data_IF_649205804920
#
_entry.id   IF_649205804920
#
_cell.length_a   1.000
_cell.length_b   1.000
_cell.length_c   1.000
_cell.angle_alpha   90.00
_cell.angle_beta   90.00
_cell.angle_gamma   90.00
#
_symmetry.space_group_name_H-M   'P 1'
#
loop_
_entity.id
_entity.type
_entity.pdbx_description
1 polymer ?
#
# COMPACT_ATOMS: atom_id res chain seq x y z
N UNK A 1 -22.15 -36.00 24.43
CA UNK A 1 -20.97 -36.00 24.12
C UNK A 1 -20.17 -35.67 22.41
N UNK A 2 -21.25 -35.58 21.55
CA UNK A 2 -20.58 -35.45 20.16
C UNK A 2 -20.63 -33.88 19.39
N UNK A 3 -21.63 -33.02 20.61
CA UNK A 3 -21.71 -31.21 20.34
C UNK A 3 -20.37 -30.58 20.71
N UNK A 4 -19.58 -31.49 22.04
CA UNK A 4 -18.30 -30.49 22.15
C UNK A 4 -17.24 -30.64 20.96
N UNK A 5 -17.35 -31.96 21.03
CA UNK A 5 -16.38 -32.69 19.61
C UNK A 5 -16.22 -31.18 18.40
N UNK A 6 -18.06 -31.53 17.89
CA UNK A 6 -17.84 -30.74 16.93
C UNK A 6 -17.93 -28.94 16.26
N UNK A 7 -18.05 -28.42 18.27
CA UNK A 7 -17.55 -27.24 18.63
C UNK A 7 -16.27 -26.61 18.78
N UNK A 8 -15.34 -27.84 19.31
CA UNK A 8 -14.19 -27.72 19.25
C UNK A 8 -13.56 -27.69 17.86
N UNK A 9 -14.16 -28.45 17.00
CA UNK A 9 -13.60 -28.81 15.31
C UNK A 9 -13.68 -27.22 14.60
N UNK A 10 -14.95 -27.01 15.21
CA UNK A 10 -15.16 -25.57 14.36
C UNK A 10 -14.66 -24.57 14.56
N UNK A 11 -14.41 -24.63 16.23
CA UNK A 11 -13.13 -23.70 16.45
C UNK A 11 -12.20 -23.83 15.91
N UNK A 12 -11.64 -24.57 15.64
CA UNK A 12 -10.23 -24.87 15.07
C UNK A 12 -10.09 -24.36 13.74
N UNK A 13 -11.27 -24.91 12.94
CA UNK A 13 -11.08 -24.01 11.85
C UNK A 13 -11.59 -22.48 11.04
N UNK A 14 -12.12 -21.95 12.41
CA UNK A 14 -12.04 -20.58 12.22
C UNK A 14 -10.83 -20.11 12.40
N UNK A 15 -10.26 -20.33 13.47
CA UNK A 15 -9.15 -20.10 13.93
C UNK A 15 -7.76 -19.91 12.80
N UNK A 16 -7.77 -21.09 12.26
CA UNK A 16 -6.87 -21.72 10.94
C UNK A 16 -6.98 -20.32 9.87
N UNK A 17 -8.39 -20.28 9.39
CA UNK A 17 -9.42 -19.60 8.53
C UNK A 17 -8.61 -18.10 8.75
N UNK A 18 -8.49 -17.60 10.32
CA UNK A 18 -7.94 -16.00 10.51
C UNK A 18 -6.95 -16.13 10.35
N UNK A 19 -5.93 -16.73 10.55
CA UNK A 19 -4.60 -16.80 10.40
C UNK A 19 -3.94 -17.14 8.68
N UNK A 20 -4.99 -17.47 7.52
CA UNK A 20 -4.48 -17.12 6.66
C UNK A 20 -5.04 -15.96 5.74
N UNK A 21 -5.99 -14.84 6.32
CA UNK A 21 -6.10 -13.63 5.65
C UNK A 21 -4.62 -12.49 6.31
N UNK A 22 -3.78 -12.59 7.02
CA UNK A 22 -3.06 -11.16 7.14
C UNK A 22 -1.78 -11.50 6.24
N UNK A 23 -1.79 -10.87 5.31
CA UNK A 23 -0.18 -10.77 4.23
C UNK A 23 0.04 -9.37 4.94
N UNK A 24 1.00 -9.43 5.25
CA UNK A 24 1.61 -8.36 5.74
C UNK A 24 2.69 -7.76 4.37
N UNK A 25 2.06 -6.12 3.81
CA UNK A 25 3.23 -6.05 3.06
C UNK A 25 4.65 -5.49 3.47
N UNK A 26 5.85 -6.01 3.01
CA UNK A 26 6.74 -5.59 3.65
C UNK A 26 7.15 -4.95 2.15
N UNK A 27 7.51 -3.52 3.00
CA UNK A 27 8.40 -2.46 2.04
C UNK A 27 9.88 -2.96 2.35
N UNK A 28 10.79 -3.59 1.62
CA UNK A 28 12.14 -3.09 1.36
C UNK A 28 12.26 -2.21 1.29
N UNK A 29 13.15 -1.39 2.09
CA UNK A 29 14.08 -0.38 1.81
C UNK A 29 14.93 0.20 0.91
N UNK A 30 15.06 1.54 0.39
CA UNK A 30 15.88 1.61 -0.63
C UNK A 30 17.68 1.28 -0.54
N UNK A 31 18.09 0.72 -1.52
CA UNK A 31 19.43 -0.12 -1.81
C UNK A 31 20.25 0.35 -2.86
N UNK A 32 21.16 1.52 -2.15
CA UNK A 32 22.00 2.23 -2.28
C UNK A 32 23.31 1.41 -3.51
N UNK A 33 23.75 1.58 -4.65
CA UNK A 33 24.60 0.33 -4.83
C UNK A 33 26.04 1.69 -5.30
N UNK A 34 27.17 1.62 -4.64
CA UNK A 34 28.05 2.37 -5.12
C UNK A 34 29.43 1.44 -5.02
N UNK A 35 30.32 2.28 -6.11
CA UNK A 35 31.86 1.55 -6.41
C UNK A 35 32.53 1.53 -4.85
N UNK A 36 33.25 0.26 -4.36
CA UNK A 36 34.09 0.12 -3.36
C UNK A 36 35.14 1.50 -2.88
N UNK A 37 35.94 1.41 -4.55
CA UNK A 37 36.84 2.55 -4.66
C UNK A 37 36.59 3.98 -3.80
N UNK A 38 35.49 4.18 -3.72
CA UNK A 38 35.04 5.44 -3.40
C UNK A 38 34.69 5.77 -2.49
N UNK A 39 35.45 6.69 -1.41
CA UNK A 39 34.68 7.00 -0.12
C UNK A 39 33.47 7.07 0.23
N UNK A 40 32.78 6.72 0.98
CA UNK A 40 31.27 6.46 1.38
C UNK A 40 31.11 6.85 2.56
N UNK A 41 29.58 7.74 3.06
CA UNK A 41 29.46 7.78 5.14
C UNK A 41 28.23 7.77 5.08
N UNK A 42 28.42 6.22 4.74
CA UNK A 42 27.16 5.55 5.27
C UNK A 42 26.09 6.07 6.51
N UNK A 43 26.61 6.60 7.41
CA UNK A 43 25.93 7.22 8.36
C UNK A 43 25.13 8.50 7.63
N UNK A 44 26.08 9.43 6.99
CA UNK A 44 25.40 10.32 6.65
C UNK A 44 24.37 9.96 5.38
N UNK A 45 24.12 9.06 4.29
CA UNK A 45 22.74 8.61 3.32
C UNK A 45 21.64 8.14 4.73
N UNK A 46 21.91 7.45 5.81
CA UNK A 46 21.14 6.72 6.76
C UNK A 46 20.09 7.81 7.27
N UNK A 47 20.90 8.90 7.48
CA UNK A 47 20.62 10.28 8.32
C UNK A 47 19.62 10.89 7.26
N UNK A 48 19.90 11.27 6.25
CA UNK A 48 19.11 11.29 5.28
C UNK A 48 17.83 11.03 4.60
N UNK A 49 17.92 10.04 4.42
CA UNK A 49 16.49 8.74 4.10
C UNK A 49 15.62 8.52 5.36
N UNK A 50 16.42 8.49 6.72
CA UNK A 50 15.50 8.78 7.82
C UNK A 50 14.90 10.30 7.86
N UNK A 51 15.35 11.23 7.53
CA UNK A 51 14.67 12.58 7.45
C UNK A 51 13.46 12.72 6.10
N UNK A 52 14.22 12.04 5.20
CA UNK A 52 12.76 12.15 4.10
C UNK A 52 11.68 11.34 4.26
N UNK A 53 11.93 10.23 4.77
CA UNK A 53 11.00 9.70 5.41
C UNK A 53 10.27 9.97 6.63
N UNK A 54 10.72 10.66 7.29
CA UNK A 54 9.72 11.69 8.52
C UNK A 54 9.08 12.51 8.08
N UNK A 55 9.43 13.27 6.93
CA UNK A 55 9.15 14.43 6.50
C UNK A 55 8.03 13.56 5.74
N UNK A 56 8.10 12.70 4.56
CA UNK A 56 6.56 12.67 4.19
C UNK A 56 5.84 11.88 4.72
N UNK A 57 5.75 11.49 6.07
CA UNK A 57 4.91 10.78 7.06
C UNK A 57 4.58 11.93 7.55
N UNK A 58 4.99 13.03 8.34
CA UNK A 58 4.69 13.92 8.50
C UNK A 58 3.63 14.97 7.60
N UNK A 59 3.84 14.60 5.95
CA UNK A 59 3.03 15.45 5.22
C UNK A 59 1.93 14.13 5.02
N UNK A 60 2.32 13.52 5.51
CA UNK A 60 0.65 12.06 4.79
C UNK A 60 0.04 12.19 6.55
N UNK A 61 0.35 12.56 7.64
CA UNK A 61 -0.30 13.03 8.59
C UNK A 61 -1.07 14.38 8.23
N UNK A 62 -0.84 15.40 7.76
CA UNK A 62 -1.27 16.86 7.60
C UNK A 62 -2.00 16.48 6.77
N UNK A 63 -2.11 15.73 5.22
CA UNK A 63 -3.35 15.62 4.20
C UNK A 63 -4.48 15.04 4.82
N UNK A 64 -5.54 15.39 4.32
CA UNK A 64 -7.04 15.01 4.67
C UNK A 64 -7.13 13.71 3.72
N UNK A 65 -7.43 12.71 3.82
CA UNK A 65 -7.69 11.53 3.17
C UNK A 65 -8.57 11.79 2.74
N UNK A 66 -9.37 12.06 1.93
CA UNK A 66 -10.97 11.92 0.53
C UNK A 66 -11.14 10.54 0.26
N UNK A 67 -12.20 10.49 0.89
CA UNK A 67 -13.10 8.50 0.53
C UNK A 67 -14.30 8.87 0.02
N UNK A 68 -14.15 8.87 -1.06
CA UNK A 68 -15.86 8.96 -2.21
C UNK A 68 -16.43 7.71 -1.99
N UNK A 69 -17.84 7.51 -1.68
CA UNK A 69 -18.27 6.40 -1.41
C UNK A 69 -18.90 6.39 -3.41
N UNK A 70 -18.67 6.94 -4.12
CA UNK A 70 -18.86 6.99 -5.29
C UNK A 70 -18.01 8.09 -6.22
N UNK A 71 -17.42 7.76 -7.80
CA UNK A 71 -16.71 8.48 -8.10
C UNK A 71 -17.41 9.75 -9.20
N UNK A 72 -17.08 10.46 -9.31
CA UNK A 72 -17.27 11.48 -10.25
C UNK A 72 -17.83 11.32 -11.36
N UNK A 73 -18.51 11.85 -12.18
CA UNK A 73 -18.68 11.87 -13.68
C UNK A 73 -17.54 12.03 -14.67
N UNK A 74 -16.95 11.15 -15.63
CA UNK A 74 -16.37 11.22 -16.10
C UNK A 74 -14.99 10.35 -16.12
N UNK A 75 -14.98 9.48 -14.66
CA UNK A 75 -13.65 9.04 -14.49
C UNK A 75 -13.28 7.80 -15.53
N UNK A 76 -12.15 7.58 -15.48
CA UNK A 76 -11.57 6.58 -16.60
C UNK A 76 -10.91 5.65 -15.80
N UNK A 77 -11.51 4.32 -15.94
CA UNK A 77 -10.12 3.13 -15.18
C UNK A 77 -9.29 2.92 -16.17
N UNK A 78 -8.13 3.01 -15.21
CA UNK A 78 -6.88 2.72 -15.36
C UNK A 78 -6.31 0.81 -14.64
N UNK A 79 -5.81 0.18 -15.34
CA UNK A 79 -5.94 -1.40 -15.06
C UNK A 79 -4.48 -1.67 -14.53
N UNK A 80 -3.05 -0.94 -14.92
CA UNK A 80 -1.81 -1.44 -15.19
C UNK A 80 -1.40 -0.36 -14.40
N UNK A 81 -0.29 -0.54 -13.31
CA UNK A 81 -0.18 -2.30 -13.06
C UNK A 81 -1.34 -2.66 -11.92
N UNK A 82 -2.08 -1.68 -11.17
CA UNK A 82 -3.30 -1.76 -10.43
C UNK A 82 -4.70 -0.85 -11.04
N UNK A 83 -5.80 -1.48 -10.28
CA UNK A 83 -6.92 -1.44 -10.65
C UNK A 83 -6.64 0.14 -10.17
N UNK A 84 -7.59 1.19 -10.61
CA UNK A 84 -7.25 2.84 -10.75
C UNK A 84 -8.38 3.83 -11.19
N UNK A 85 -8.60 4.65 -10.97
CA UNK A 85 -10.01 5.48 -11.36
C UNK A 85 -8.97 7.02 -11.68
N UNK A 86 -8.67 7.60 -12.79
CA UNK A 86 -8.54 8.89 -13.26
C UNK A 86 -9.76 9.91 -13.26
N UNK A 87 -9.16 10.86 -12.70
CA UNK A 87 -10.49 12.04 -12.31
C UNK A 87 -9.97 13.57 -12.67
N UNK A 88 -10.01 13.89 -13.79
CA UNK A 88 -9.72 15.48 -13.94
C UNK A 88 -8.25 15.70 -12.79
N UNK A 89 -7.52 15.09 -13.19
CA UNK A 89 -6.61 14.99 -12.46
C UNK A 89 -6.47 14.62 -11.20
N UNK A 90 -6.98 14.02 -10.61
CA UNK A 90 -7.12 13.39 -9.04
C UNK A 90 -7.17 11.47 -9.57
N UNK A 91 -6.63 10.71 -8.21
CA UNK A 91 -6.42 9.43 -9.01
C UNK A 91 -7.07 8.95 -7.49
N UNK A 92 -8.22 7.65 -7.81
CA UNK A 92 -8.54 7.15 -6.62
C UNK A 92 -8.58 5.86 -7.55
N UNK A 93 -8.71 4.58 -6.13
CA UNK A 93 -8.96 3.25 -5.77
C UNK A 93 -9.68 2.77 -5.10
N UNK A 94 -10.34 1.83 -5.81
CA UNK A 94 -11.09 1.20 -5.00
C UNK A 94 -11.10 -0.02 -3.67
N UNK A 95 -11.72 0.12 -2.67
CA UNK A 95 -11.54 -0.07 -1.66
C UNK A 95 -12.39 -1.20 -1.04
N UNK A 96 -12.47 -2.30 -0.38
CA UNK A 96 -13.81 -3.00 -0.08
C UNK A 96 -14.03 -2.51 1.59
N UNK A 97 -14.88 -1.89 1.97
CA UNK A 97 -14.86 -1.95 3.16
C UNK A 97 -16.13 -1.67 4.16
N UNK A 98 -16.26 -3.03 4.91
CA UNK A 98 -17.36 -3.12 5.59
C UNK A 98 -18.72 -3.56 4.31
N UNK A 99 -17.96 -4.41 3.47
CA UNK A 99 -19.51 -4.42 2.33
C UNK A 99 -19.75 -3.51 1.50
N UNK A 100 -19.03 -2.25 1.43
CA UNK A 100 -19.36 -1.03 0.44
C UNK A 100 -18.10 -0.82 -0.27
N UNK A 101 -18.12 -0.48 -1.51
CA UNK A 101 -16.80 0.36 -2.17
C UNK A 101 -16.77 1.35 -1.75
N UNK A 102 -15.61 2.09 -1.38
CA UNK A 102 -15.11 3.40 -1.62
C UNK A 102 -13.80 3.02 -2.23
N UNK A 103 -13.54 5.17 -2.47
CA UNK A 103 -12.76 5.14 -3.58
C UNK A 103 -11.63 6.02 -2.89
N UNK A 104 -10.34 5.76 -2.56
CA UNK A 104 -9.40 6.28 -1.61
C UNK A 104 -8.86 6.98 -2.97
N UNK A 105 -8.75 8.66 -2.37
CA UNK A 105 -7.44 9.83 -3.34
C UNK A 105 -6.22 8.49 -2.84
N UNK A 106 -5.30 8.58 -4.49
CA UNK A 106 -4.29 8.34 -4.29
C UNK A 106 -3.10 9.31 -4.75
N UNK A 107 -1.98 9.43 -4.29
CA UNK A 107 -0.76 10.46 -5.91
C UNK A 107 -1.51 9.64 -6.83
N UNK A 108 -0.47 10.79 -7.42
CA UNK A 108 -0.44 10.13 -9.22
C UNK A 108 1.01 8.99 -9.11
N UNK A 109 0.65 7.76 -10.33
CA UNK A 109 1.45 7.36 -10.25
C UNK A 109 2.44 8.06 -11.42
N UNK A 110 3.60 7.94 -10.72
CA UNK A 110 4.97 8.90 -11.83
C UNK A 110 5.14 7.97 -12.71
N UNK A 111 5.35 8.92 -13.78
CA UNK A 111 5.64 7.87 -15.06
C UNK A 111 7.10 7.52 -15.34
N UNK A 112 7.63 7.61 -13.96
CA UNK A 112 9.08 6.86 -13.71
C UNK A 112 9.23 5.98 -12.38
N UNK A 113 8.26 4.64 -12.73
CA UNK A 113 8.94 3.66 -12.26
C UNK A 113 9.82 3.25 -13.31
N UNK A 114 11.22 3.14 -12.37
CA UNK A 114 11.92 2.51 -13.83
C UNK A 114 12.00 1.72 -14.56
N UNK A 115 11.66 1.63 -15.89
CA UNK A 115 10.83 0.39 -16.88
C UNK A 115 12.16 -0.88 -16.65
N UNK A 116 11.92 -1.84 -16.17
CA UNK A 116 12.47 -2.95 -16.09
C UNK A 116 13.01 -3.38 -17.68
N UNK A 117 14.52 -2.66 -18.30
CA UNK A 117 14.69 -2.92 -19.48
C UNK A 117 15.30 -4.19 -19.10
N UNK A 118 15.28 -5.06 -19.03
CA UNK A 118 16.08 -6.66 -19.32
C UNK A 118 17.12 -6.17 -20.84
#
# INVERSE_FOLDING_TARGET
MIDLLRLKQVMFILAAAMTCTVSVSTEAGQVVVRKSSEAFNAFAVRDQVLREHEWREALRMQQQINILQSLPVGCIPMVRPYAYYSCGGNFYRPYQYQNKELYIQIDPLDSESPSLHK
#
